data_IF_620373982537
#
_entry.id   IF_620373982537
#
_cell.length_a   1.000
_cell.length_b   1.000
_cell.length_c   1.000
_cell.angle_alpha   90.00
_cell.angle_beta   90.00
_cell.angle_gamma   90.00
#
_symmetry.space_group_name_H-M   'P 1'
#
loop_
_entity.id
_entity.type
_entity.pdbx_description
1 polymer ?
#
# COMPACT_ATOMS: atom_id res chain seq x y z
N UNK A 1 68.06 -30.55 8.49
CA UNK A 1 67.98 -29.52 7.10
C UNK A 1 66.44 -29.68 6.37
N UNK A 2 65.20 -29.29 6.83
CA UNK A 2 64.17 -29.29 6.19
C UNK A 2 63.98 -28.08 5.30
N UNK A 3 64.26 -28.26 3.93
CA UNK A 3 64.22 -27.48 2.91
C UNK A 3 63.11 -26.63 2.54
N UNK A 4 63.04 -25.08 2.27
CA UNK A 4 61.74 -24.54 2.11
C UNK A 4 61.13 -24.13 1.01
N UNK A 5 59.69 -25.04 1.77
CA UNK A 5 58.69 -25.30 0.48
C UNK A 5 58.40 -23.97 0.19
N UNK A 6 57.81 -24.20 -1.39
CA UNK A 6 57.44 -22.78 -2.08
C UNK A 6 56.03 -22.80 -1.91
N UNK A 7 55.25 -21.78 -1.98
CA UNK A 7 54.04 -21.17 -1.43
C UNK A 7 53.21 -21.75 -2.47
N UNK A 8 53.61 -21.83 -3.88
CA UNK A 8 52.88 -22.74 -5.18
C UNK A 8 52.80 -23.51 -4.84
N UNK A 9 53.82 -24.14 -4.47
CA UNK A 9 53.85 -25.92 -3.93
C UNK A 9 52.56 -26.69 -2.82
N UNK A 10 53.25 -25.78 -1.92
CA UNK A 10 51.50 -25.81 -0.71
C UNK A 10 50.28 -25.37 -0.83
N UNK A 11 50.30 -25.04 -1.47
CA UNK A 11 48.73 -24.20 -2.37
C UNK A 11 47.93 -25.64 -3.31
N UNK A 12 49.20 -26.14 -3.86
CA UNK A 12 48.60 -27.19 -4.80
C UNK A 12 48.33 -28.75 -4.22
N UNK A 13 49.22 -28.72 -3.23
CA UNK A 13 49.21 -30.02 -2.29
C UNK A 13 47.82 -29.95 -1.84
N UNK A 14 47.48 -28.73 -1.05
CA UNK A 14 46.24 -28.55 0.33
C UNK A 14 45.10 -28.37 -0.15
N UNK A 15 44.86 -28.86 -1.51
CA UNK A 15 43.41 -28.34 -1.81
C UNK A 15 43.38 -27.34 -3.24
N UNK A 16 44.45 -26.72 -3.65
CA UNK A 16 44.25 -25.97 -4.61
C UNK A 16 43.65 -24.44 -3.91
N UNK A 17 44.47 -24.37 -2.67
CA UNK A 17 43.60 -23.53 -2.22
C UNK A 17 44.15 -21.85 -2.60
N UNK A 18 43.58 -20.82 -2.64
CA UNK A 18 43.94 -19.14 -3.71
C UNK A 18 45.24 -18.59 -2.92
N UNK A 19 45.91 -19.13 -3.83
CA UNK A 19 47.38 -18.04 -3.79
C UNK A 19 47.85 -16.54 -2.59
N UNK A 20 46.72 -16.07 -3.72
CA UNK A 20 46.84 -14.90 -3.00
C UNK A 20 45.86 -14.50 -1.41
N UNK A 21 45.20 -15.08 -1.03
CA UNK A 21 44.85 -14.92 -0.15
C UNK A 21 45.69 -16.02 1.52
N UNK A 22 46.17 -17.08 1.07
CA UNK A 22 47.10 -17.21 1.86
C UNK A 22 48.42 -16.61 2.25
N UNK A 23 48.79 -15.93 1.10
CA UNK A 23 49.94 -14.94 0.97
C UNK A 23 49.88 -13.59 1.72
N UNK A 24 48.57 -13.17 1.69
CA UNK A 24 47.98 -12.44 2.81
C UNK A 24 47.74 -12.18 4.10
N UNK A 25 46.94 -13.56 4.19
CA UNK A 25 47.57 -14.15 5.70
C UNK A 25 48.24 -14.54 6.46
N UNK A 26 49.29 -15.30 5.52
CA UNK A 26 50.82 -15.24 6.41
C UNK A 26 51.69 -14.12 6.46
N UNK A 27 51.22 -12.73 5.65
CA UNK A 27 52.00 -11.55 5.59
C UNK A 27 51.69 -10.91 7.18
N UNK A 28 50.32 -10.78 7.20
CA UNK A 28 49.39 -10.41 7.96
C UNK A 28 49.57 -11.02 9.54
N UNK A 29 50.37 -12.34 9.62
CA UNK A 29 50.54 -12.72 10.70
C UNK A 29 52.03 -13.14 11.01
N UNK A 30 52.78 -12.30 10.36
CA UNK A 30 54.17 -11.64 10.34
C UNK A 30 54.83 -13.13 9.85
N UNK A 31 54.42 -14.01 9.12
CA UNK A 31 55.75 -14.86 8.50
C UNK A 31 55.41 -14.15 7.06
N UNK A 32 57.10 -14.41 6.85
CA UNK A 32 57.96 -14.34 5.47
C UNK A 32 57.63 -15.38 4.35
N UNK A 33 57.19 -14.44 3.28
CA UNK A 33 57.04 -15.96 2.27
C UNK A 33 58.04 -15.51 0.64
N UNK A 34 59.25 -14.61 1.67
CA UNK A 34 60.37 -14.25 0.23
C UNK A 34 61.26 -15.41 -0.39
N UNK A 35 61.37 -16.53 0.70
CA UNK A 35 62.48 -16.63 0.61
C UNK A 35 61.86 -18.76 1.17
N UNK A 36 60.77 -18.80 0.62
CA UNK A 36 60.03 -19.73 0.39
C UNK A 36 59.36 -20.16 2.09
N UNK A 37 58.61 -21.07 2.05
CA UNK A 37 57.67 -21.11 3.40
C UNK A 37 58.48 -21.35 4.94
N UNK A 38 58.45 -21.24 5.92
CA UNK A 38 59.42 -21.82 7.01
C UNK A 38 58.67 -22.69 7.40
N UNK A 39 58.86 -23.80 8.04
CA UNK A 39 58.38 -25.21 8.41
C UNK A 39 56.71 -24.46 9.62
N UNK A 40 57.01 -23.48 10.68
CA UNK A 40 56.26 -22.79 11.67
C UNK A 40 55.20 -22.22 10.29
N UNK A 41 55.66 -21.20 9.16
CA UNK A 41 54.60 -21.03 8.72
C UNK A 41 53.66 -21.93 7.77
N UNK A 42 54.27 -22.99 7.35
CA UNK A 42 53.44 -24.28 6.59
C UNK A 42 52.30 -24.68 7.78
N UNK A 43 52.51 -25.26 9.17
CA UNK A 43 52.37 -25.83 10.36
C UNK A 43 50.91 -24.40 10.33
N UNK A 44 50.90 -23.20 10.62
CA UNK A 44 50.04 -22.49 10.67
C UNK A 44 48.93 -22.25 9.82
N UNK A 45 49.75 -22.51 8.38
CA UNK A 45 48.71 -22.17 7.14
C UNK A 45 47.69 -23.70 7.45
N UNK A 46 48.51 -24.53 7.61
CA UNK A 46 47.50 -25.93 7.69
C UNK A 46 46.88 -25.57 8.28
N UNK A 47 46.76 -24.91 9.62
CA UNK A 47 45.98 -25.14 10.71
C UNK A 47 44.56 -24.07 10.28
N UNK A 48 44.95 -23.10 9.66
CA UNK A 48 44.15 -22.23 9.26
C UNK A 48 43.06 -22.61 8.08
N UNK A 49 43.70 -23.24 7.09
CA UNK A 49 43.15 -23.35 5.52
C UNK A 49 43.09 -24.90 5.49
N UNK A 50 43.03 -25.80 6.20
CA UNK A 50 42.85 -26.65 5.82
C UNK A 50 42.23 -27.99 7.33
N UNK A 51 41.27 -27.25 7.83
CA UNK A 51 41.00 -27.77 9.14
C UNK A 51 40.45 -29.22 8.85
N UNK A 52 41.22 -29.83 9.85
CA UNK A 52 41.35 -31.36 10.22
C UNK A 52 39.70 -31.43 10.77
N UNK A 53 39.00 -32.29 10.13
CA UNK A 53 37.52 -32.41 10.48
C UNK A 53 37.55 -33.26 12.23
N UNK A 54 37.74 -32.35 12.86
CA UNK A 54 37.34 -32.72 14.34
C UNK A 54 36.36 -33.27 14.61
N UNK A 55 37.22 -34.83 15.16
CA UNK A 55 35.81 -35.45 15.55
C UNK A 55 34.96 -34.84 16.65
N UNK A 56 33.72 -34.72 16.32
CA UNK A 56 32.78 -33.93 16.78
C UNK A 56 32.62 -35.18 18.51
N UNK A 57 32.68 -34.52 19.57
CA UNK A 57 32.95 -35.69 20.61
C UNK A 57 31.51 -36.26 21.19
N UNK A 58 31.34 -37.27 21.35
CA UNK A 58 30.30 -38.50 21.76
C UNK A 58 29.91 -37.54 23.37
N UNK A 59 29.40 -36.53 23.39
CA UNK A 59 28.36 -36.19 24.10
C UNK A 59 26.86 -37.40 24.44
N UNK A 60 27.30 -38.15 25.23
CA UNK A 60 25.57 -38.33 25.73
C UNK A 60 26.39 -39.17 26.68
N UNK A 61 26.43 -39.06 28.06
CA UNK A 61 25.49 -39.31 28.87
C UNK A 61 24.78 -40.56 29.23
N UNK A 62 24.74 -41.58 30.45
CA UNK A 62 24.51 -43.08 31.00
C UNK A 62 24.83 -43.22 31.78
N UNK A 63 24.26 -42.70 32.49
CA UNK A 63 23.59 -43.16 34.57
C UNK A 63 24.38 -44.48 34.65
N UNK A 64 25.05 -44.77 35.35
CA UNK A 64 25.08 -46.14 36.06
C UNK A 64 24.07 -46.55 37.43
N UNK A 65 24.16 -47.40 37.49
CA UNK A 65 22.79 -48.36 38.29
C UNK A 65 21.36 -48.70 38.28
N UNK A 66 21.07 -49.60 38.06
CA UNK A 66 21.07 -50.83 39.07
C UNK A 66 20.68 -52.62 38.60
N UNK A 67 21.57 -53.49 38.70
CA UNK A 67 21.35 -54.75 39.12
C UNK A 67 20.65 -55.61 38.83
N UNK A 68 20.81 -56.77 37.85
CA UNK A 68 19.80 -57.63 37.47
C UNK A 68 20.89 -58.85 36.63
N UNK A 69 21.63 -59.56 37.03
CA UNK A 69 22.63 -60.35 35.98
C UNK A 69 22.05 -61.49 35.81
N UNK A 70 21.79 -61.42 34.45
CA UNK A 70 21.26 -62.22 33.86
C UNK A 70 21.78 -61.94 31.99
N UNK A 71 22.91 -62.03 31.32
CA UNK A 71 23.43 -62.02 29.79
C UNK A 71 22.86 -63.75 29.59
N UNK A 72 22.55 -63.29 28.51
CA UNK A 72 22.25 -64.24 27.07
C UNK A 72 22.25 -62.68 25.91
N UNK A 73 22.91 -62.93 24.83
CA UNK A 73 23.62 -62.05 23.92
C UNK A 73 22.71 -63.07 23.27
N UNK A 74 21.66 -62.61 22.68
CA UNK A 74 20.93 -62.31 21.48
C UNK A 74 21.31 -61.40 20.49
N UNK A 75 21.78 -61.71 18.82
CA UNK A 75 22.26 -60.78 18.15
C UNK A 75 21.13 -60.18 17.48
N UNK A 76 20.85 -59.21 17.43
CA UNK A 76 20.28 -58.20 17.22
C UNK A 76 20.62 -57.44 15.69
N UNK A 77 19.53 -57.71 14.79
CA UNK A 77 19.30 -57.15 13.80
C UNK A 77 20.09 -56.11 13.33
N UNK A 78 21.02 -56.10 12.70
CA UNK A 78 21.79 -54.64 12.14
C UNK A 78 20.76 -53.82 11.58
N UNK A 79 20.12 -52.94 11.87
CA UNK A 79 19.89 -51.75 11.35
C UNK A 79 20.39 -50.74 10.55
N UNK A 80 21.41 -50.92 10.49
CA UNK A 80 22.85 -49.81 10.17
C UNK A 80 22.31 -49.49 8.43
N UNK A 81 21.57 -48.07 8.16
CA UNK A 81 21.45 -47.59 7.01
C UNK A 81 19.67 -47.93 6.81
N UNK A 82 19.15 -48.19 7.67
CA UNK A 82 17.49 -47.68 7.49
C UNK A 82 16.70 -46.96 7.93
N UNK A 83 16.54 -46.19 6.92
CA UNK A 83 15.90 -45.52 5.71
C UNK A 83 14.39 -45.24 6.24
N UNK A 84 13.54 -45.33 7.78
CA UNK A 84 12.30 -45.35 8.20
C UNK A 84 11.77 -43.79 7.74
N UNK A 85 10.87 -43.82 6.40
CA UNK A 85 10.10 -42.88 5.69
C UNK A 85 8.70 -42.71 7.13
N UNK A 86 9.05 -41.68 7.53
CA UNK A 86 7.97 -41.59 8.46
C UNK A 86 6.44 -40.84 7.80
N UNK A 87 6.78 -40.59 6.54
CA UNK A 87 5.02 -40.08 5.70
C UNK A 87 4.80 -42.04 5.39
N UNK A 88 5.02 -42.87 5.29
CA UNK A 88 3.92 -43.97 5.34
C UNK A 88 3.33 -44.59 6.37
N UNK A 89 3.42 -43.52 7.57
CA UNK A 89 2.64 -43.73 8.55
C UNK A 89 1.40 -42.72 8.59
N UNK A 90 1.59 -41.65 7.77
CA UNK A 90 0.83 -40.55 8.11
C UNK A 90 -0.51 -40.97 6.87
N UNK A 91 -1.71 -40.74 7.34
CA UNK A 91 -2.88 -41.17 6.45
C UNK A 91 -3.23 -40.06 5.55
N UNK A 92 -3.02 -38.98 6.32
CA UNK A 92 -3.21 -37.22 4.91
C UNK A 92 -2.10 -36.66 5.44
N UNK A 93 -1.90 -35.73 4.36
CA UNK A 93 -1.22 -34.45 4.25
C UNK A 93 -1.77 -33.33 4.50
N UNK A 94 -0.78 -32.42 5.47
CA UNK A 94 -0.91 -31.03 6.05
C UNK A 94 -1.10 -30.09 5.09
N UNK A 95 -1.68 -29.82 4.53
CA UNK A 95 -2.19 -27.75 4.00
C UNK A 95 -0.96 -27.18 5.10
N UNK A 96 -0.11 -26.73 4.88
CA UNK A 96 1.20 -25.89 5.69
C UNK A 96 0.85 -24.28 4.82
N UNK A 97 0.20 -23.58 5.33
CA UNK A 97 0.78 -21.91 5.19
C UNK A 97 1.84 -21.88 5.51
N UNK A 98 3.20 -21.81 5.09
CA UNK A 98 4.30 -21.33 5.90
C UNK A 98 4.62 -20.00 6.98
N UNK A 99 4.12 -19.22 6.57
CA UNK A 99 4.01 -18.14 7.60
C UNK A 99 2.72 -17.43 7.52
N UNK A 100 1.87 -18.53 8.66
CA UNK A 100 0.22 -18.12 8.67
C UNK A 100 0.00 -16.44 9.36
N UNK A 101 0.89 -16.06 10.44
CA UNK A 101 1.28 -14.86 11.26
C UNK A 101 0.91 -13.73 10.25
N UNK A 102 2.28 -14.14 9.38
CA UNK A 102 2.21 -12.93 8.24
C UNK A 102 1.13 -12.53 7.07
N UNK A 103 0.42 -13.85 6.93
CA UNK A 103 -0.68 -13.75 5.64
C UNK A 103 -1.94 -12.97 6.66
N UNK A 104 -1.89 -13.31 8.03
CA UNK A 104 -3.24 -12.89 9.26
C UNK A 104 -2.54 -11.28 9.08
N UNK A 105 -1.37 -10.99 9.50
CA UNK A 105 -1.41 -9.53 9.44
C UNK A 105 -1.71 -8.86 7.98
N UNK A 106 -1.01 -9.05 7.14
CA UNK A 106 -1.63 -8.91 5.49
C UNK A 106 -2.87 -8.70 5.35
N UNK A 107 -3.77 -9.39 5.72
CA UNK A 107 -5.37 -9.32 5.56
C UNK A 107 -5.85 -8.02 7.13
N UNK A 108 -5.58 -8.01 7.89
CA UNK A 108 -5.79 -7.19 9.00
C UNK A 108 -5.65 -5.73 8.09
N UNK A 109 -4.42 -5.65 7.43
CA UNK A 109 -3.85 -4.43 7.17
C UNK A 109 -5.00 -3.97 5.64
N UNK A 110 -5.06 -4.91 5.08
CA UNK A 110 -5.86 -4.99 4.06
C UNK A 110 -7.39 -4.24 4.48
N UNK A 111 -8.09 -5.34 5.70
CA UNK A 111 -9.17 -4.85 5.75
C UNK A 111 -9.44 -3.63 6.30
N UNK A 112 -8.55 -2.94 6.95
CA UNK A 112 -8.41 -1.52 8.08
C UNK A 112 -8.01 -0.73 6.67
N UNK A 113 -7.61 -0.95 5.43
CA UNK A 113 -7.16 0.19 4.55
C UNK A 113 -8.73 -0.06 3.86
N UNK A 114 -9.63 -0.84 3.77
CA UNK A 114 -11.07 -0.92 3.38
C UNK A 114 -12.05 -0.48 3.71
N UNK A 115 -11.38 -0.87 5.12
CA UNK A 115 -12.79 0.02 6.41
C UNK A 115 -12.70 1.43 6.17
N UNK A 116 -11.64 1.91 6.37
CA UNK A 116 -11.00 3.42 5.71
C UNK A 116 -11.20 4.18 5.08
N UNK A 117 -11.55 3.48 3.33
CA UNK A 117 -12.20 3.71 2.36
C UNK A 117 -13.57 3.96 2.01
N UNK A 118 -14.25 2.72 2.94
CA UNK A 118 -15.72 2.62 2.59
C UNK A 118 -15.68 3.83 4.11
N UNK A 119 -15.77 4.50 4.53
CA UNK A 119 -15.67 5.88 5.65
C UNK A 119 -15.82 6.91 4.90
N UNK A 120 -14.55 7.12 4.32
CA UNK A 120 -14.24 8.37 3.54
C UNK A 120 -15.39 8.42 2.46
N UNK A 121 -15.64 7.28 1.59
CA UNK A 121 -16.35 7.14 0.26
C UNK A 121 -18.30 7.50 1.15
N UNK A 122 -18.83 6.81 2.04
CA UNK A 122 -19.64 7.11 3.12
C UNK A 122 -19.77 8.56 2.90
N UNK A 123 -18.44 9.41 3.86
CA UNK A 123 -18.94 10.41 3.91
C UNK A 123 -18.85 11.63 2.37
N UNK A 124 -17.95 11.33 2.00
CA UNK A 124 -17.89 11.92 1.01
C UNK A 124 -19.24 12.06 -0.04
N UNK A 125 -20.30 11.01 -0.13
CA UNK A 125 -21.30 10.68 -0.37
C UNK A 125 -22.60 11.90 0.46
N UNK A 126 -22.39 11.69 1.58
CA UNK A 126 -23.17 12.34 2.45
C UNK A 126 -23.00 13.97 2.30
N UNK A 127 -21.63 14.36 2.22
CA UNK A 127 -21.26 16.00 1.62
C UNK A 127 -21.80 16.50 0.74
N UNK A 128 -22.00 15.47 -0.82
CA UNK A 128 -22.72 15.59 -1.88
C UNK A 128 -24.10 15.60 -1.70
N UNK A 129 -25.01 14.76 -0.58
CA UNK A 129 -26.18 14.79 -0.75
C UNK A 129 -26.76 16.37 0.08
N UNK A 130 -25.22 16.61 1.19
CA UNK A 130 -25.90 17.88 1.84
C UNK A 130 -26.07 19.26 1.18
N UNK A 131 -25.01 18.69 0.22
CA UNK A 131 -24.93 19.97 -0.85
C UNK A 131 -26.19 20.11 -1.90
N UNK A 132 -26.34 18.83 -2.35
CA UNK A 132 -27.50 18.99 -3.32
C UNK A 132 -28.80 19.68 -2.61
N UNK A 133 -29.23 19.38 -1.33
CA UNK A 133 -30.49 19.52 -1.11
C UNK A 133 -30.30 21.15 -0.38
N UNK A 134 -28.78 21.55 -0.57
CA UNK A 134 -29.24 22.93 0.03
C UNK A 134 -28.96 24.11 -1.33
N UNK A 135 -28.58 23.39 -2.62
CA UNK A 135 -28.55 24.05 -3.83
C UNK A 135 -30.32 23.76 -3.89
N UNK A 136 -30.77 23.01 -4.16
CA UNK A 136 -32.05 22.72 -4.08
C UNK A 136 -32.83 23.66 -3.55
N UNK A 137 -32.82 23.70 -1.99
CA UNK A 137 -33.43 24.58 -1.15
C UNK A 137 -33.06 26.28 -1.87
N UNK A 138 -32.04 26.84 -1.91
CA UNK A 138 -31.90 28.09 -2.41
C UNK A 138 -32.09 28.14 -3.79
N UNK A 139 -32.45 27.48 -4.90
CA UNK A 139 -33.19 27.61 -6.18
C UNK A 139 -34.61 27.45 -6.29
N UNK A 140 -34.87 26.48 -4.76
CA UNK A 140 -36.51 27.41 -4.89
C UNK A 140 -36.88 28.02 -4.44
N UNK A 141 -36.45 28.36 -3.04
CA UNK A 141 -36.75 29.57 -2.04
C UNK A 141 -36.22 31.08 -4.03
N UNK A 142 -35.29 31.09 -4.30
CA UNK A 142 -35.43 31.67 -5.55
C UNK A 142 -36.06 32.16 -6.71
N UNK A 143 -36.67 30.61 -7.13
CA UNK A 143 -37.51 30.80 -8.23
C UNK A 143 -39.18 31.21 -7.42
N UNK A 144 -39.34 31.21 -6.08
CA UNK A 144 -40.56 31.94 -5.13
C UNK A 144 -40.15 33.60 -5.37
N UNK A 145 -39.31 33.78 -4.79
CA UNK A 145 -38.91 35.04 -5.14
C UNK A 145 -39.53 35.93 -6.64
N UNK A 146 -38.82 35.24 -7.54
CA UNK A 146 -38.99 35.68 -9.04
C UNK A 146 -40.20 35.14 -9.36
N UNK A 147 -41.28 34.28 -8.83
CA UNK A 147 -42.57 34.01 -9.19
C UNK A 147 -43.67 35.52 -8.43
N UNK A 148 -43.03 36.20 -7.23
CA UNK A 148 -43.69 36.71 -6.94
C UNK A 148 -43.29 38.76 -7.56
N UNK A 149 -41.83 38.54 -7.88
CA UNK A 149 -41.36 39.43 -8.54
C UNK A 149 -41.68 39.93 -9.68
N UNK A 150 -42.02 38.71 -10.86
CA UNK A 150 -43.03 39.12 -12.22
C UNK A 150 -44.91 39.05 -11.42
N UNK A 151 -45.27 38.61 -10.90
CA UNK A 151 -46.79 38.84 -10.40
C UNK A 151 -46.28 40.38 -10.10
N UNK A 152 -45.45 41.30 -9.40
CA UNK A 152 -45.63 42.66 -9.22
C UNK A 152 -45.38 43.26 -10.24
N UNK A 153 -44.32 43.21 -11.08
CA UNK A 153 -44.52 43.90 -12.61
C UNK A 153 -45.54 43.63 -13.10
N UNK A 154 -46.12 42.60 -13.86
CA UNK A 154 -47.91 42.44 -14.36
C UNK A 154 -48.72 43.52 -14.27
N UNK A 155 -48.87 44.05 -12.44
CA UNK A 155 -49.20 44.72 -12.17
C UNK A 155 -49.13 45.85 -12.05
N UNK A 156 -48.13 45.99 -11.73
CA UNK A 156 -47.62 47.66 -12.26
C UNK A 156 -47.84 47.67 -13.82
N UNK A 157 -47.07 47.50 -14.71
CA UNK A 157 -47.61 47.66 -15.73
C UNK A 157 -48.92 47.24 -16.28
N UNK A 158 -50.07 46.75 -15.62
CA UNK A 158 -51.29 47.22 -16.14
C UNK A 158 -51.95 48.30 -15.43
N UNK A 159 -51.43 48.34 -14.51
CA UNK A 159 -51.90 49.57 -13.91
C UNK A 159 -51.03 50.80 -14.80
N UNK A 160 -49.67 50.88 -15.08
CA UNK A 160 -49.36 52.09 -15.97
C UNK A 160 -50.18 52.13 -17.30
N UNK A 161 -50.30 50.91 -17.93
CA UNK A 161 -51.34 50.73 -18.86
C UNK A 161 -52.56 51.46 -19.05
N UNK A 162 -53.38 51.17 -17.97
CA UNK A 162 -54.53 51.76 -17.45
C UNK A 162 -55.02 53.25 -17.56
N UNK A 163 -53.40 54.13 -16.75
CA UNK A 163 -53.55 55.42 -16.69
C UNK A 163 -52.94 56.02 -17.87
N UNK A 164 -52.25 55.43 -18.78
CA UNK A 164 -51.56 56.13 -20.00
C UNK A 164 -53.09 55.93 -20.69
N UNK A 165 -53.80 55.14 -20.81
CA UNK A 165 -54.77 54.73 -21.51
C UNK A 165 -55.61 55.93 -21.38
N UNK A 166 -55.95 56.12 -19.88
CA UNK A 166 -56.87 56.84 -19.15
C UNK A 166 -56.87 58.49 -19.78
N UNK A 167 -55.70 58.65 -19.23
CA UNK A 167 -54.86 60.14 -19.62
C UNK A 167 -54.99 60.60 -21.30
N UNK A 168 -54.77 59.47 -22.17
CA UNK A 168 -54.59 59.80 -23.75
C UNK A 168 -55.92 59.66 -24.63
N UNK A 169 -56.91 59.25 -23.59
CA UNK A 169 -58.08 59.08 -24.26
C UNK A 169 -58.87 60.73 -23.88
N UNK A 170 -58.15 61.30 -22.20
CA UNK A 170 -58.69 62.81 -21.73
C UNK A 170 -58.22 63.62 -22.52
N UNK A 171 -56.89 63.21 -23.26
CA UNK A 171 -56.26 64.17 -23.95
C UNK A 171 -57.00 64.70 -25.39
N UNK A 172 -57.14 63.20 -26.12
CA UNK A 172 -58.05 63.21 -27.30
C UNK A 172 -59.25 63.69 -27.24
N UNK A 173 -60.11 63.57 -26.29
CA UNK A 173 -61.55 64.23 -26.04
C UNK A 173 -61.07 65.78 -25.95
N UNK A 174 -60.37 66.19 -25.35
CA UNK A 174 -60.18 67.65 -24.87
C UNK A 174 -59.72 68.56 -26.73
N UNK A 175 -58.73 67.50 -27.17
CA UNK A 175 -58.69 67.73 -28.54
C UNK A 175 -59.55 67.81 -29.28
N UNK A 176 -60.34 67.29 -29.34
CA UNK A 176 -61.82 67.23 -30.09
C UNK A 176 -62.54 68.31 -29.91
N UNK A 177 -62.49 68.96 -28.28
CA UNK A 177 -63.53 69.94 -28.17
C UNK A 177 -63.17 71.19 -28.38
N UNK A 178 -61.40 71.14 -28.49
CA UNK A 178 -60.88 72.18 -29.24
C UNK A 178 -61.22 72.43 -30.67
N UNK A 179 -61.14 71.19 -31.52
CA UNK A 179 -61.42 71.52 -32.92
C UNK A 179 -63.02 71.64 -32.88
N UNK A 180 -63.91 71.49 -32.65
CA UNK A 180 -65.01 71.79 -32.18
C UNK A 180 -65.65 73.19 -32.43
N UNK A 181 -65.15 74.44 -31.23
CA UNK A 181 -64.86 75.13 -30.88
C UNK A 181 -64.26 76.28 -31.78
N UNK A 182 -63.44 75.66 -32.48
CA UNK A 182 -62.54 76.58 -33.99
C UNK A 182 -63.65 76.03 -35.30
N UNK A 183 -64.44 75.84 -35.41
CA UNK A 183 -65.50 75.41 -36.73
C UNK A 183 -66.39 76.38 -36.40
N UNK A 184 -66.48 77.55 -37.09
CA UNK A 184 -67.99 78.87 -36.74
C UNK A 184 -69.10 78.07 -37.01
N UNK A 185 -69.56 78.31 -36.40
CA UNK A 185 -70.98 78.00 -36.37
C UNK A 185 -71.69 78.66 -37.43
N UNK A 186 -72.03 77.44 -38.47
CA UNK A 186 -72.39 78.35 -39.59
C UNK A 186 -74.50 78.55 -39.79
N UNK A 187 -74.54 79.05 -38.05
CA UNK A 187 -75.98 79.20 -37.98
C UNK A 187 -76.37 80.47 -37.74
N UNK A 188 -75.85 81.46 -37.90
CA UNK A 188 -76.06 83.31 -37.50
C UNK A 188 -75.96 83.87 -38.68
N UNK A 189 -76.12 83.26 -40.08
CA UNK A 189 -76.46 83.95 -41.24
C UNK A 189 -77.40 83.74 -42.33
N UNK A 190 -78.84 83.85 -41.67
CA UNK A 190 -79.87 83.71 -42.08
C UNK A 190 -80.73 84.55 -41.49
N UNK A 191 -80.58 86.16 -41.50
CA UNK A 191 -81.74 87.09 -41.24
C UNK A 191 -81.78 88.38 -42.32
#
# INVERSE_FOLDING_TARGET
MTEPVSLHSFCKENGNLPKTSVRRWLNDHGYSTSDGLSPAAVEAALAQFCPVPTPAAPDMAGLTIHAGNHCTTVNLPNYQGLTVDLGQFRESEALVIDDPLAVAEQFLQAADLIQGALADDIAAREQRLRATKQAQGAIAAKAQELALEQRLYRLQTAQIDQAQTDETTALADALAQLQSLGKPTEADTAA
#
